data_IF_121435830495
#
_entry.id   IF_121435830495
#
_cell.length_a   1.000
_cell.length_b   1.000
_cell.length_c   1.000
_cell.angle_alpha   90.00
_cell.angle_beta   90.00
_cell.angle_gamma   90.00
#
_symmetry.space_group_name_H-M   'P 1'
#
loop_
_entity.id
_entity.type
_entity.pdbx_description
1 polymer ?
#
# COMPACT_ATOMS: atom_id res chain seq x y z
N UNK A 1 0.56 8.99 -14.31
CA UNK A 1 -1.23 9.51 -14.23
C UNK A 1 -1.71 10.38 -15.51
N UNK A 2 -2.67 10.23 -15.70
CA UNK A 2 -3.00 11.10 -16.46
C UNK A 2 -4.54 12.14 -16.13
N UNK A 3 -4.90 12.81 -17.28
CA UNK A 3 -5.97 13.47 -16.68
C UNK A 3 -6.96 13.93 -18.23
N UNK A 4 -7.90 13.02 -17.99
CA UNK A 4 -8.78 12.52 -19.46
C UNK A 4 -10.17 12.91 -19.31
N UNK A 5 -10.81 13.47 -20.29
CA UNK A 5 -12.47 13.91 -19.86
C UNK A 5 -12.92 12.49 -19.60
N UNK A 6 -14.01 12.18 -18.87
CA UNK A 6 -14.91 11.29 -18.55
C UNK A 6 -13.92 10.25 -17.58
N UNK A 7 -13.13 10.29 -17.24
CA UNK A 7 -12.55 9.30 -16.14
C UNK A 7 -11.68 10.49 -14.86
N UNK A 8 -11.46 9.73 -13.92
CA UNK A 8 -11.64 9.83 -12.59
C UNK A 8 -10.10 10.54 -12.30
N UNK A 9 -10.09 11.65 -11.59
CA UNK A 9 -8.97 12.47 -11.00
C UNK A 9 -7.40 11.06 -10.75
N UNK A 10 -6.09 11.95 -11.57
CA UNK A 10 -5.30 11.21 -11.45
C UNK A 10 -5.74 9.61 -11.40
N UNK A 11 -6.00 9.76 -13.09
CA UNK A 11 -6.26 8.24 -13.40
C UNK A 11 -4.89 7.31 -13.79
N UNK A 12 -4.70 6.11 -13.27
CA UNK A 12 -3.02 5.30 -14.11
C UNK A 12 -3.23 5.44 -15.93
N UNK A 13 -2.03 5.52 -15.91
CA UNK A 13 -2.28 5.70 -17.49
C UNK A 13 -0.27 4.97 -17.76
N UNK A 14 -0.63 3.65 -17.84
CA UNK A 14 0.75 2.68 -17.65
C UNK A 14 0.95 1.44 -18.42
N UNK A 15 2.21 0.67 -18.34
CA UNK A 15 2.01 -0.60 -19.37
C UNK A 15 1.67 -1.70 -18.60
N UNK A 16 0.71 -2.69 -19.05
CA UNK A 16 -0.07 -4.18 -18.06
C UNK A 16 1.37 -4.76 -17.78
N UNK A 17 1.77 -5.49 -16.77
CA UNK A 17 2.81 -6.41 -16.59
C UNK A 17 1.81 -7.79 -16.85
N UNK A 18 2.00 -8.77 -17.45
CA UNK A 18 1.48 -9.99 -17.58
C UNK A 18 2.25 -11.23 -16.98
N UNK A 19 3.13 -11.12 -16.11
CA UNK A 19 3.75 -12.07 -15.42
C UNK A 19 5.26 -11.83 -15.88
N UNK A 20 5.49 -13.51 -15.40
CA UNK A 20 7.08 -13.90 -15.54
C UNK A 20 6.86 -15.06 -16.62
N UNK A 21 7.71 -15.23 -17.58
CA UNK A 21 7.93 -16.23 -18.35
C UNK A 21 8.34 -17.32 -17.74
N UNK A 22 7.72 -18.66 -17.72
CA UNK A 22 8.48 -19.88 -16.78
C UNK A 22 9.20 -20.51 -17.57
N UNK A 23 9.62 -20.15 -18.95
CA UNK A 23 10.78 -20.95 -19.22
C UNK A 23 12.04 -20.17 -19.63
N UNK A 24 11.86 -18.85 -19.51
CA UNK A 24 13.21 -17.66 -19.52
C UNK A 24 13.45 -16.94 -18.03
N UNK A 25 12.26 -16.84 -17.31
CA UNK A 25 12.29 -16.63 -16.16
C UNK A 25 12.00 -14.28 -16.23
N UNK A 26 11.97 -14.36 -17.50
CA UNK A 26 12.25 -13.03 -18.15
C UNK A 26 10.54 -12.29 -18.08
N UNK A 27 10.44 -11.05 -17.37
CA UNK A 27 9.63 -10.26 -16.82
C UNK A 27 8.64 -10.25 -18.68
N UNK A 28 7.19 -10.45 -18.33
CA UNK A 28 5.89 -10.07 -19.49
C UNK A 28 5.42 -8.93 -19.57
N UNK A 29 4.99 -8.53 -20.58
CA UNK A 29 4.11 -7.21 -20.66
C UNK A 29 2.72 -7.63 -21.60
N UNK A 30 1.84 -6.73 -21.51
CA UNK A 30 0.97 -7.08 -22.32
C UNK A 30 1.15 -5.59 -23.86
N UNK A 31 1.42 -6.25 -24.98
CA UNK A 31 1.27 -5.29 -25.88
C UNK A 31 0.50 -3.79 -26.07
N UNK A 32 -0.64 -4.66 -25.91
CA UNK A 32 -1.90 -3.47 -25.84
C UNK A 32 -2.39 -2.76 -26.78
N UNK A 33 -1.79 -3.48 -28.29
CA UNK A 33 -1.60 -2.64 -29.52
C UNK A 33 -3.61 -2.40 -29.91
N UNK A 34 -4.10 -1.16 -31.00
CA UNK A 34 -5.19 -1.32 -31.19
C UNK A 34 -5.80 -1.81 -32.44
N UNK A 35 -6.63 -2.79 -32.60
CA UNK A 35 -7.14 -3.08 -33.90
C UNK A 35 -7.66 -2.07 -34.58
N UNK A 36 -8.25 -2.46 -35.49
CA UNK A 36 -8.98 -1.35 -36.75
C UNK A 36 -10.63 -1.06 -36.11
N UNK A 37 -10.92 -1.29 -35.22
CA UNK A 37 -12.27 -0.75 -34.04
C UNK A 37 -11.58 -0.09 -33.42
N UNK A 38 -10.29 -0.50 -32.60
CA UNK A 38 -9.83 0.49 -31.88
C UNK A 38 -10.02 -0.32 -30.73
N UNK A 39 -10.29 -1.67 -30.57
CA UNK A 39 -9.54 -2.35 -29.08
C UNK A 39 -8.49 -2.91 -28.93
N UNK A 40 -7.95 -2.57 -27.72
CA UNK A 40 -7.14 -3.37 -27.70
C UNK A 40 -6.45 -5.31 -27.65
N UNK A 41 -5.35 -5.00 -28.84
CA UNK A 41 -5.27 -6.64 -28.59
C UNK A 41 -4.17 -7.02 -27.71
N UNK A 42 -4.53 -7.91 -26.81
CA UNK A 42 -3.65 -8.14 -25.81
C UNK A 42 -2.67 -9.46 -25.94
N UNK A 43 -1.30 -9.09 -26.97
CA UNK A 43 -0.90 -10.01 -26.95
C UNK A 43 0.78 -9.98 -25.95
N UNK A 44 1.24 -10.80 -25.76
CA UNK A 44 2.52 -11.22 -24.43
C UNK A 44 4.18 -10.82 -25.27
N UNK A 45 4.09 -9.96 -24.95
CA UNK A 45 6.02 -9.61 -24.93
C UNK A 45 6.79 -9.56 -24.03
N UNK A 46 7.90 -10.15 -24.15
CA UNK A 46 9.20 -10.28 -23.13
C UNK A 46 9.77 -8.50 -23.44
N UNK A 47 9.84 -7.64 -24.37
CA UNK A 47 10.08 -6.13 -24.59
C UNK A 47 9.82 -5.73 -24.39
N UNK A 48 9.91 -4.32 -22.86
CA UNK A 48 9.06 -3.30 -22.49
C UNK A 48 9.00 -2.31 -23.74
N UNK A 49 9.92 -2.19 -24.84
CA UNK A 49 9.39 -1.44 -25.98
C UNK A 49 8.64 -1.82 -26.73
N UNK A 50 8.18 -2.58 -27.05
CA UNK A 50 7.04 -3.51 -27.75
C UNK A 50 5.63 -3.30 -27.23
N UNK A 51 5.68 -2.70 -25.67
CA UNK A 51 4.38 -2.64 -24.87
C UNK A 51 3.54 -0.93 -25.43
N UNK A 52 2.75 -0.94 -25.09
CA UNK A 52 1.83 0.49 -25.04
C UNK A 52 1.43 0.23 -24.08
N UNK A 53 1.65 1.81 -23.32
CA UNK A 53 0.59 1.91 -21.84
C UNK A 53 -0.84 2.12 -22.38
N UNK A 54 -1.84 1.91 -21.26
CA UNK A 54 -2.65 2.09 -21.53
C UNK A 54 -3.68 2.63 -20.27
N UNK A 55 -4.83 3.56 -20.63
CA UNK A 55 -5.46 4.22 -19.38
C UNK A 55 -6.49 3.18 -18.48
N UNK A 56 -5.75 2.74 -17.23
CA UNK A 56 -6.33 1.49 -16.15
C UNK A 56 -8.29 2.27 -15.83
N UNK A 57 -8.53 1.48 -15.35
CA UNK A 57 -9.81 1.89 -14.80
C UNK A 57 -9.50 1.88 -13.24
N UNK A 58 -7.78 2.53 -12.98
CA UNK A 58 -7.73 2.69 -11.55
C UNK A 58 -7.21 4.35 -11.42
N UNK A 59 -7.47 4.48 -10.35
CA UNK A 59 -6.66 6.04 -9.60
C UNK A 59 -6.55 6.26 -8.55
N UNK A 60 -5.51 6.97 -8.31
CA UNK A 60 -5.14 7.21 -7.05
C UNK A 60 -6.26 8.24 -6.02
N UNK A 61 -7.29 8.78 -6.57
CA UNK A 61 -7.92 9.23 -5.51
C UNK A 61 -9.11 8.05 -4.60
N UNK A 62 -9.38 8.28 -3.76
CA UNK A 62 -10.22 7.15 -2.80
C UNK A 62 -11.43 7.09 -3.34
N UNK A 63 -12.51 6.30 -3.51
CA UNK A 63 -13.75 6.24 -3.58
C UNK A 63 -14.32 6.91 -2.20
N UNK A 64 -13.73 6.49 -1.20
CA UNK A 64 -14.58 6.72 -0.07
C UNK A 64 -13.44 6.87 1.01
N UNK A 65 -13.41 8.00 1.99
CA UNK A 65 -13.01 8.45 3.23
C UNK A 65 -13.53 8.69 4.32
N UNK A 66 -13.56 7.74 5.18
CA UNK A 66 -13.79 8.52 6.45
C UNK A 66 -13.28 8.32 7.89
N UNK A 67 -14.32 8.58 9.06
CA UNK A 67 -13.79 8.03 10.42
C UNK A 67 -14.85 8.00 11.32
N UNK A 68 -14.68 6.90 12.10
CA UNK A 68 -15.60 6.44 13.29
C UNK A 68 -15.03 6.86 14.66
N UNK A 69 -15.57 8.06 15.29
CA UNK A 69 -15.59 8.47 16.40
C UNK A 69 -16.44 7.80 17.20
N UNK A 70 -16.09 7.49 18.53
CA UNK A 70 -17.10 7.06 19.41
C UNK A 70 -16.80 7.36 20.86
N UNK A 71 -17.57 7.82 22.45
CA UNK A 71 -17.52 7.89 23.07
C UNK A 71 -18.33 7.25 24.15
N UNK A 72 -17.97 6.13 24.58
CA UNK A 72 -18.48 4.80 25.53
C UNK A 72 -18.51 5.55 27.20
N UNK A 73 -19.39 5.91 27.73
CA UNK A 73 -19.34 5.92 29.53
C UNK A 73 -20.26 5.13 30.04
N UNK A 74 -19.93 4.44 31.31
CA UNK A 74 -20.45 3.48 31.95
C UNK A 74 -20.01 3.43 33.70
N UNK A 75 -20.88 4.29 34.29
CA UNK A 75 -20.28 4.82 35.47
C UNK A 75 -19.43 5.40 35.75
N UNK A 76 -18.09 4.96 36.28
CA UNK A 76 -16.82 5.68 36.27
C UNK A 76 -15.79 5.31 35.04
N UNK A 77 -15.85 4.43 34.55
CA UNK A 77 -15.33 4.23 32.82
C UNK A 77 -16.07 5.01 31.91
N UNK A 78 -14.56 5.04 31.16
CA UNK A 78 -14.85 5.60 29.76
C UNK A 78 -14.01 5.09 28.78
N UNK A 79 -14.27 4.73 27.57
CA UNK A 79 -13.96 4.22 26.06
C UNK A 79 -14.17 4.90 25.25
N UNK A 80 -12.93 5.42 24.71
CA UNK A 80 -12.82 6.36 23.43
C UNK A 80 -11.89 5.64 22.46
N UNK A 81 -12.58 5.71 21.30
CA UNK A 81 -11.82 5.30 19.94
C UNK A 81 -12.21 5.92 19.05
N UNK A 82 -11.36 5.77 17.73
CA UNK A 82 -11.22 6.61 16.67
C UNK A 82 -10.84 5.55 15.77
N UNK A 83 -11.42 5.88 14.66
CA UNK A 83 -11.17 4.16 13.36
C UNK A 83 -10.98 5.63 11.81
N UNK A 84 -9.97 5.60 11.43
CA UNK A 84 -9.80 6.46 10.14
C UNK A 84 -10.15 4.94 8.97
N UNK A 85 -10.47 5.24 7.99
CA UNK A 85 -10.35 4.71 6.90
C UNK A 85 -10.54 5.09 4.85
N UNK A 86 -10.16 4.20 4.33
CA UNK A 86 -10.37 4.84 2.99
C UNK A 86 -10.31 3.20 2.34
N UNK A 87 -11.00 3.75 1.11
CA UNK A 87 -11.44 2.71 -0.05
C UNK A 87 -11.58 3.10 -1.26
N UNK A 88 -11.03 2.49 -2.20
CA UNK A 88 -11.21 2.68 -4.11
C UNK A 88 -10.46 3.09 -4.41
N UNK A 89 -9.17 3.31 -3.66
CA UNK A 89 -7.89 4.48 -4.33
C UNK A 89 -6.48 3.33 -4.69
N UNK A 90 -5.49 3.76 -5.64
CA UNK A 90 -4.35 3.17 -5.60
C UNK A 90 -3.41 3.64 -5.48
N UNK A 91 -2.43 3.18 -5.19
CA UNK A 91 -1.06 3.99 -5.12
C UNK A 91 -0.33 2.74 -5.56
N UNK A 92 0.94 3.52 -6.04
CA UNK A 92 2.18 3.23 -6.72
C UNK A 92 3.61 2.56 -5.64
N UNK A 93 3.96 1.60 -5.68
CA UNK A 93 5.61 1.41 -4.75
C UNK A 93 6.08 2.03 -5.96
N UNK A 94 7.21 2.90 -5.26
CA UNK A 94 8.53 3.60 -5.47
C UNK A 94 9.03 2.86 -5.25
N UNK A 95 9.15 1.85 -4.23
CA UNK A 95 10.14 1.63 -3.57
C UNK A 95 10.42 0.25 -3.63
N UNK A 96 9.29 -0.32 -3.99
CA UNK A 96 9.37 -1.67 -4.79
C UNK A 96 10.36 -1.48 -6.20
N UNK A 97 10.03 -0.77 -6.64
CA UNK A 97 10.64 -0.11 -7.80
C UNK A 97 12.06 -0.14 -7.55
N UNK A 98 12.60 0.37 -6.95
CA UNK A 98 14.34 0.54 -6.70
C UNK A 98 14.93 -0.71 -5.61
N UNK A 99 14.06 -1.39 -5.00
CA UNK A 99 14.49 -2.64 -4.22
C UNK A 99 14.48 -4.04 -5.22
N UNK A 100 13.63 -4.29 -5.93
CA UNK A 100 13.38 -4.96 -6.81
C UNK A 100 13.85 -5.12 -7.83
N UNK A 101 15.00 -4.56 -8.27
CA UNK A 101 16.05 -4.69 -8.93
C UNK A 101 16.67 -5.50 -9.74
N UNK A 102 16.10 -6.99 -9.30
CA UNK A 102 16.29 -8.00 -10.15
C UNK A 102 18.23 -8.51 -10.26
N UNK A 103 18.78 -8.11 -9.79
CA UNK A 103 19.92 -8.26 -9.76
C UNK A 103 21.24 -6.79 -10.61
N UNK A 104 20.27 -6.03 -11.32
CA UNK A 104 20.49 -4.68 -11.83
C UNK A 104 22.00 -3.79 -10.85
N UNK A 105 21.46 -3.58 -9.59
CA UNK A 105 22.08 -3.40 -8.48
C UNK A 105 22.88 -3.86 -7.85
N UNK A 106 23.96 -4.39 -8.09
CA UNK A 106 24.60 -4.97 -6.98
C UNK A 106 25.28 -4.17 -5.88
N UNK A 107 24.90 -2.88 -5.58
CA UNK A 107 24.81 -2.17 -4.44
C UNK A 107 23.81 -1.98 -3.53
N UNK A 108 23.02 -2.32 -4.16
CA UNK A 108 21.61 -2.30 -3.49
C UNK A 108 21.10 -3.92 -2.51
N UNK A 109 20.59 -3.27 -1.53
CA UNK A 109 19.78 -4.48 -0.86
C UNK A 109 18.70 -4.86 -1.50
N UNK A 110 18.23 -6.19 -1.59
CA UNK A 110 17.01 -6.80 -2.45
C UNK A 110 16.08 -7.09 -1.38
N UNK A 111 14.77 -7.06 -1.26
CA UNK A 111 13.60 -7.69 0.12
C UNK A 111 13.98 -9.24 -0.54
N UNK A 112 13.51 -10.28 0.74
CA UNK A 112 14.12 -11.10 1.01
C UNK A 112 12.92 -12.27 0.53
N UNK A 113 11.77 -11.72 -0.18
CA UNK A 113 11.22 -12.85 -0.75
C UNK A 113 11.64 -12.88 -2.15
N UNK A 114 12.65 -12.24 -2.29
CA UNK A 114 13.48 -12.48 -3.94
C UNK A 114 14.28 -13.80 -4.20
N UNK A 115 13.72 -14.30 -2.64
CA UNK A 115 14.92 -15.88 -2.71
C UNK A 115 14.12 -16.58 -3.42
N UNK A 116 12.43 -16.33 -3.66
CA UNK A 116 11.80 -16.94 -4.52
C UNK A 116 11.45 -16.31 -6.29
N UNK A 117 12.53 -15.88 -6.71
CA UNK A 117 12.61 -14.94 -8.20
C UNK A 117 13.00 -17.17 -8.59
N UNK A 118 12.38 -16.91 -10.24
CA UNK A 118 12.65 -18.03 -11.30
C UNK A 118 14.21 -18.31 -11.19
N UNK A 119 14.71 -19.40 -11.34
CA UNK A 119 15.63 -19.67 -11.17
C UNK A 119 16.16 -21.39 -12.26
N UNK A 120 14.84 -21.59 -12.88
CA UNK A 120 15.10 -22.86 -13.94
C UNK A 120 13.61 -22.90 -14.62
N UNK A 121 13.61 -23.25 -16.07
CA UNK A 121 12.42 -23.40 -17.04
C UNK A 121 11.67 -24.26 -16.40
N UNK A 122 9.95 -24.00 -16.10
CA UNK A 122 9.25 -24.47 -15.98
C UNK A 122 8.23 -23.54 -14.18
N UNK A 123 9.50 -22.67 -13.42
CA UNK A 123 9.29 -22.34 -12.65
C UNK A 123 8.07 -21.57 -12.39
N UNK A 124 6.99 -21.31 -11.97
CA UNK A 124 6.27 -20.18 -11.86
C UNK A 124 6.28 -19.29 -10.49
N UNK A 125 6.95 -17.97 -10.88
CA UNK A 125 7.31 -16.73 -9.72
C UNK A 125 6.44 -15.78 -10.04
N UNK A 126 6.22 -15.10 -8.84
CA UNK A 126 6.36 -13.56 -8.99
C UNK A 126 7.37 -12.72 -9.68
N UNK A 127 8.71 -12.90 -9.45
CA UNK A 127 9.91 -12.57 -9.40
C UNK A 127 11.28 -13.11 -11.14
N UNK A 128 11.69 -12.28 -11.13
CA UNK A 128 11.90 -12.60 -12.64
C UNK A 128 13.36 -13.53 -12.38
N UNK A 129 14.24 -13.90 -13.33
CA UNK A 129 15.27 -14.46 -12.98
C UNK A 129 16.28 -13.36 -12.37
N UNK A 130 17.13 -13.43 -11.17
CA UNK A 130 18.13 -12.88 -10.57
C UNK A 130 19.23 -12.74 -11.43
N UNK A 131 20.03 -11.76 -12.43
CA UNK A 131 20.77 -11.64 -13.34
C UNK A 131 20.96 -10.09 -13.68
N UNK A 132 22.49 -9.60 -13.60
CA UNK A 132 22.92 -8.59 -14.07
C UNK A 132 23.10 -8.48 -15.73
N UNK A 133 21.69 -8.05 -15.98
CA UNK A 133 21.69 -7.74 -17.53
C UNK A 133 20.68 -6.37 -17.57
N UNK A 134 21.72 -5.51 -18.58
CA UNK A 134 20.89 -4.48 -19.07
C UNK A 134 19.04 -4.97 -19.59
N UNK A 135 19.00 -5.38 -19.97
CA UNK A 135 17.79 -6.03 -21.20
C UNK A 135 16.70 -7.11 -20.27
N UNK A 136 17.47 -7.61 -18.56
CA UNK A 136 15.94 -7.53 -17.82
C UNK A 136 15.85 -6.28 -16.82
N UNK A 137 16.78 -5.31 -17.15
CA UNK A 137 16.53 -4.58 -15.98
C UNK A 137 15.30 -3.57 -16.33
N UNK A 138 14.20 -4.44 -16.77
CA UNK A 138 12.72 -3.66 -17.12
C UNK A 138 12.16 -3.79 -15.61
N UNK A 139 12.58 -4.45 -14.71
CA UNK A 139 11.99 -4.23 -13.00
C UNK A 139 12.29 -2.58 -12.81
N UNK A 140 13.10 -1.61 -13.48
CA UNK A 140 12.74 -0.44 -12.91
C UNK A 140 11.83 -0.10 -13.92
N UNK A 141 11.08 -0.46 -14.87
CA UNK A 141 9.93 0.58 -15.42
C UNK A 141 8.76 0.31 -14.57
N UNK A 142 7.83 1.53 -15.25
CA UNK A 142 6.59 1.67 -14.48
C UNK A 142 5.48 1.07 -15.07
N UNK A 143 5.16 -0.32 -14.18
CA UNK A 143 4.12 -1.46 -14.69
C UNK A 143 3.42 -0.91 -13.72
N UNK A 144 1.92 -2.38 -14.32
CA UNK A 144 1.24 -2.21 -13.23
C UNK A 144 1.37 -3.53 -11.68
N UNK A 145 2.95 -4.01 -12.30
CA UNK A 145 3.14 -4.81 -11.45
C UNK A 145 2.99 -4.19 -9.84
N UNK A 146 3.26 -2.97 -9.77
CA UNK A 146 3.75 -2.29 -8.79
C UNK A 146 2.13 -1.21 -8.04
N UNK A 147 1.31 -1.64 -9.04
CA UNK A 147 0.06 -0.97 -8.81
C UNK A 147 -0.54 -1.70 -7.48
N UNK A 148 -1.04 -0.76 -6.81
CA UNK A 148 -1.68 -1.80 -5.27
C UNK A 148 -2.74 -0.96 -5.01
N UNK A 149 -3.90 -2.03 -4.30
CA UNK A 149 -5.23 -0.98 -3.54
C UNK A 149 -4.45 -0.07 -2.40
N UNK A 150 -4.69 1.04 -2.18
CA UNK A 150 -4.32 1.52 -1.12
C UNK A 150 -5.62 1.68 -0.27
N UNK A 151 -6.22 0.83 -0.23
CA UNK A 151 -7.51 0.45 1.10
C UNK A 151 -7.06 0.10 2.12
N UNK A 152 -7.22 0.93 3.56
CA UNK A 152 -7.19 0.48 4.56
C UNK A 152 -7.97 1.30 5.66
N UNK A 153 -7.71 0.23 7.00
CA UNK A 153 -8.55 0.98 7.98
C UNK A 153 -7.50 0.69 9.66
N UNK A 154 -7.92 1.96 10.20
CA UNK A 154 -6.73 2.19 11.28
C UNK A 154 -7.63 2.79 12.46
N UNK A 155 -6.79 1.93 13.79
CA UNK A 155 -7.41 2.50 14.61
C UNK A 155 -6.80 3.56 15.29
N UNK A 156 -7.21 4.54 14.94
CA UNK A 156 -5.94 5.24 15.52
C UNK A 156 -5.52 6.03 16.65
N UNK A 157 -7.10 5.95 17.63
CA UNK A 157 -7.03 6.49 19.18
C UNK A 157 -7.50 4.93 20.00
N UNK A 158 -7.26 4.87 21.06
CA UNK A 158 -7.87 3.94 21.90
C UNK A 158 -7.60 4.51 23.17
N UNK A 159 -8.79 5.27 23.94
CA UNK A 159 -8.27 5.76 25.42
C UNK A 159 -9.18 4.69 26.30
N UNK A 160 -8.60 4.37 27.12
CA UNK A 160 -9.74 3.59 28.27
C UNK A 160 -9.28 4.45 29.81
N UNK A 161 -10.30 5.27 30.11
CA UNK A 161 -9.95 5.53 31.67
C UNK A 161 -10.98 5.19 32.71
N UNK A 162 -10.77 5.39 33.75
CA UNK A 162 -11.83 5.36 35.10
C UNK A 162 -12.13 6.66 35.60
N UNK A 163 -12.69 7.07 36.20
CA UNK A 163 -12.98 8.31 37.12
C UNK A 163 -13.48 7.75 38.49
N UNK A 164 -12.78 7.86 39.47
CA UNK A 164 -12.68 7.03 40.64
C UNK A 164 -13.93 8.25 41.34
N UNK A 165 -14.96 7.25 42.32
CA UNK A 165 -15.91 7.68 42.76
C UNK A 165 -15.19 9.03 43.90
N UNK A 166 -15.90 9.92 43.89
CA UNK A 166 -15.83 11.33 44.68
C UNK A 166 -15.78 10.61 46.41
N UNK A 167 -16.86 9.81 46.57
CA UNK A 167 -16.81 8.99 47.54
C UNK A 167 -15.44 8.80 48.34
N UNK A 168 -14.24 8.25 47.38
CA UNK A 168 -13.24 7.43 47.79
C UNK A 168 -12.39 8.37 48.08
N UNK A 169 -12.32 9.59 46.73
CA UNK A 169 -11.26 10.40 46.39
C UNK A 169 -11.17 11.57 47.97
N UNK A 170 -12.68 11.93 48.08
CA UNK A 170 -12.46 12.74 49.45
C UNK A 170 -11.71 11.65 50.81
N UNK A 171 -12.10 10.83 50.94
CA UNK A 171 -10.96 10.38 52.24
C UNK A 171 -9.72 10.42 51.95
N UNK A 172 -9.18 10.81 51.09
CA UNK A 172 -7.84 11.10 50.84
C UNK A 172 -6.91 12.50 50.34
N UNK A 173 -8.66 13.36 51.18
CA UNK A 173 -8.25 15.28 50.57
C UNK A 173 -7.82 15.44 48.75
N UNK A 174 -8.06 14.45 48.05
CA UNK A 174 -8.31 14.88 46.60
C UNK A 174 -9.98 14.62 46.11
N UNK A 175 -10.34 15.70 44.97
CA UNK A 175 -11.65 15.87 44.59
C UNK A 175 -11.96 15.10 43.73
N UNK A 176 -10.76 14.67 42.55
CA UNK A 176 -11.10 13.71 41.46
C UNK A 176 -10.16 13.41 40.94
N UNK A 177 -10.11 12.37 41.21
CA UNK A 177 -9.16 11.49 40.44
C UNK A 177 -9.19 10.53 39.13
N UNK A 178 -8.64 10.70 38.27
CA UNK A 178 -8.95 9.72 36.65
C UNK A 178 -7.49 8.97 36.63
N UNK A 179 -7.62 7.80 36.23
CA UNK A 179 -6.66 6.54 35.72
C UNK A 179 -6.81 6.53 34.18
N UNK A 180 -5.99 6.52 33.63
CA UNK A 180 -6.41 6.32 31.99
C UNK A 180 -5.16 5.15 31.67
N UNK A 181 -5.20 4.86 30.58
CA UNK A 181 -4.57 4.08 29.14
C UNK A 181 -5.10 4.58 27.74
N UNK A 182 -3.76 5.29 27.28
CA UNK A 182 -4.05 5.78 25.94
C UNK A 182 -3.37 4.95 25.12
N UNK A 183 -3.45 4.39 23.53
CA UNK A 183 -3.46 4.28 22.50
C UNK A 183 -3.32 4.39 21.49
N UNK A 184 -2.00 5.20 20.93
CA UNK A 184 -2.22 5.57 19.34
C UNK A 184 -1.63 4.46 18.16
N UNK A 185 -2.70 4.55 17.17
CA UNK A 185 -2.30 3.28 16.21
C UNK A 185 -1.77 2.13 16.54
N UNK A 186 -2.60 1.97 17.24
CA UNK A 186 -2.41 0.11 17.87
C UNK A 186 -2.69 -0.56 16.70
N UNK A 187 -3.76 -0.94 15.99
CA UNK A 187 -3.74 -1.65 14.49
C UNK A 187 -4.00 -0.83 13.81
N UNK A 188 -4.00 -1.77 12.49
CA UNK A 188 -3.73 -1.07 11.36
C UNK A 188 -4.19 -2.62 10.24
N UNK A 189 -5.19 -2.24 9.88
CA UNK A 189 -5.86 -3.09 8.10
C UNK A 189 -4.77 -2.65 6.84
N UNK A 190 -4.86 -2.90 5.91
CA UNK A 190 -4.16 -2.53 4.72
C UNK A 190 -4.28 -3.51 3.52
N UNK A 191 -5.11 -3.10 2.72
CA UNK A 191 -4.99 -4.12 1.63
C UNK A 191 -3.49 -4.50 0.92
N UNK A 192 -2.31 -4.05 0.95
CA UNK A 192 -1.07 -3.99 0.96
C UNK A 192 -0.60 -3.11 1.83
N UNK A 193 0.67 -3.97 2.59
CA UNK A 193 1.17 -3.52 3.74
C UNK A 193 2.42 -3.56 4.09
N UNK A 194 2.95 -3.34 2.82
CA UNK A 194 4.79 -3.53 2.70
C UNK A 194 4.70 -1.99 3.04
N UNK A 195 3.78 -1.30 2.69
CA UNK A 195 4.07 0.35 3.71
C UNK A 195 3.25 0.91 4.20
N UNK A 196 3.35 2.18 4.92
CA UNK A 196 1.77 2.52 5.68
C UNK A 196 1.11 3.39 4.62
N UNK A 197 0.09 2.35 4.79
CA UNK A 197 -1.41 3.02 3.59
C UNK A 197 -1.61 4.44 3.74
N UNK A 198 -1.01 5.49 4.55
CA UNK A 198 -1.28 6.95 5.15
C UNK A 198 0.35 7.41 4.46
N UNK A 199 1.11 6.89 3.95
CA UNK A 199 2.06 7.39 3.46
C UNK A 199 2.23 7.30 2.10
N UNK A 200 1.25 7.96 1.41
CA UNK A 200 0.92 8.03 0.23
C UNK A 200 0.36 9.57 -0.22
N UNK A 201 0.78 10.10 -1.55
CA UNK A 201 1.15 11.18 -2.21
C UNK A 201 0.64 11.07 -3.22
N UNK A 202 -0.55 11.87 -3.89
CA UNK A 202 -0.17 11.38 -5.40
C UNK A 202 -0.56 10.22 -5.90
N UNK A 203 -0.88 9.69 -5.35
CA UNK A 203 -0.72 8.18 -5.72
C UNK A 203 0.60 7.25 -5.79
N UNK A 204 1.57 8.26 -5.16
CA UNK A 204 3.16 6.77 -5.05
C UNK A 204 2.93 6.91 -3.65
N UNK A 205 3.58 5.72 -3.29
CA UNK A 205 4.24 5.64 -1.62
C UNK A 205 5.17 6.81 -1.30
N UNK A 206 5.37 7.57 -0.68
CA UNK A 206 6.50 8.21 -0.02
C UNK A 206 7.22 7.65 1.23
N UNK A 207 8.76 8.14 0.67
CA UNK A 207 9.68 8.18 1.33
C UNK A 207 9.53 8.35 2.96
N UNK A 208 8.53 8.05 4.07
CA UNK A 208 8.66 8.48 5.20
C UNK A 208 8.50 7.46 5.91
N UNK A 209 8.84 7.64 7.76
CA UNK A 209 8.74 7.21 8.53
C UNK A 209 7.05 6.63 9.23
N UNK A 210 6.41 5.68 9.04
CA UNK A 210 5.46 5.03 9.43
C UNK A 210 5.06 6.00 10.94
N UNK A 211 3.73 6.31 11.05
CA UNK A 211 3.57 6.74 12.57
C UNK A 211 3.76 5.76 13.80
N UNK A 212 4.18 5.89 14.67
CA UNK A 212 4.45 5.03 15.46
C UNK A 212 3.40 4.79 16.62
N UNK A 213 3.51 3.38 16.62
CA UNK A 213 2.86 2.84 17.82
C UNK A 213 2.92 3.51 19.21
N UNK A 214 1.85 4.21 19.89
CA UNK A 214 2.10 4.70 21.16
C UNK A 214 1.22 4.17 22.52
N UNK A 215 1.37 4.19 23.62
CA UNK A 215 0.82 4.04 24.83
C UNK A 215 1.16 4.42 25.78
N UNK A 216 0.75 5.57 26.31
CA UNK A 216 0.81 6.33 27.35
C UNK A 216 -0.22 5.79 28.60
N UNK A 217 0.14 6.13 29.80
CA UNK A 217 -0.31 5.93 31.15
C UNK A 217 -0.48 7.15 31.93
N UNK A 218 -1.61 7.60 32.20
CA UNK A 218 -1.80 8.96 33.46
C UNK A 218 -2.87 8.56 34.44
#
# INVERSE_FOLDING_TARGET
QIRKVGKSYRTFYMIEFAGINPETGAPQFYTNDLDENGNYIKEITEKYSEANAIVLDKHAEPNVIGGLSNTLRYKWFDLNFMFSYQFGGYSYDNWAQKTEHGGNDLEANIPTYYRDSWKQPGDITKYELFIESPDVAMNKSTTTRRLHSSDFIRLKTLTFGITLPQVWTQKIGVNNVRVYASANNLWTWAAYDYYDPEAVSGGSAIWGTPPLKTVTFG
#
